data_IF_226852062458
#
_entry.id   IF_226852062458
#
_cell.length_a   1.000
_cell.length_b   1.000
_cell.length_c   1.000
_cell.angle_alpha   90.00
_cell.angle_beta   90.00
_cell.angle_gamma   90.00
#
_symmetry.space_group_name_H-M   'P 1'
#
loop_
_entity.id
_entity.type
_entity.pdbx_description
1 polymer ?
#
# COMPACT_ATOMS: atom_id res chain seq x y z
N UNK A 1 -20.88 -0.78 25.89
CA UNK A 1 -19.33 -1.10 26.51
C UNK A 1 -18.76 -0.89 25.15
N UNK A 2 -17.58 -0.14 24.66
CA UNK A 2 -17.34 0.35 25.20
C UNK A 2 -16.75 2.32 24.22
N UNK A 3 -16.91 3.17 25.26
CA UNK A 3 -17.30 4.60 24.77
C UNK A 3 -15.19 4.79 24.51
N UNK A 4 -15.05 5.05 23.63
CA UNK A 4 -13.34 6.16 23.63
C UNK A 4 -13.97 7.73 24.43
N UNK A 5 -13.89 7.71 25.60
CA UNK A 5 -13.14 8.57 26.08
C UNK A 5 -12.94 9.54 25.78
N UNK A 6 -13.57 11.15 26.36
CA UNK A 6 -13.80 11.79 26.36
C UNK A 6 -12.57 12.38 26.48
N UNK A 7 -12.08 13.94 25.60
CA UNK A 7 -11.09 14.51 26.62
C UNK A 7 -11.29 14.79 28.11
N UNK A 8 -10.95 14.80 28.64
CA UNK A 8 -10.93 15.17 30.22
C UNK A 8 -10.40 16.71 29.94
N UNK A 9 -11.10 18.01 30.16
CA UNK A 9 -11.40 19.62 30.50
C UNK A 9 -11.02 19.79 31.65
N UNK A 10 -9.50 19.68 32.02
CA UNK A 10 -8.48 20.07 32.92
C UNK A 10 -8.81 21.60 33.06
N UNK A 11 -9.50 22.88 33.71
CA UNK A 11 -9.16 24.11 33.60
C UNK A 11 -8.38 24.25 35.06
N UNK A 12 -6.89 24.81 34.64
CA UNK A 12 -6.74 25.66 35.13
C UNK A 12 -5.91 26.68 34.42
N UNK A 13 -6.48 28.08 34.63
CA UNK A 13 -5.78 29.13 33.90
C UNK A 13 -4.20 29.30 34.83
N UNK A 14 -3.77 30.03 33.79
CA UNK A 14 -2.12 30.71 33.85
C UNK A 14 -1.49 30.62 32.46
N UNK A 15 -1.11 30.97 31.99
CA UNK A 15 0.35 31.54 31.11
C UNK A 15 1.00 30.96 30.48
N UNK A 16 0.82 31.34 28.85
CA UNK A 16 1.66 31.67 27.62
C UNK A 16 2.75 30.59 27.83
N UNK A 17 1.99 29.19 27.19
CA UNK A 17 2.83 28.05 26.80
C UNK A 17 2.53 27.86 25.77
N UNK A 18 2.76 28.17 24.45
CA UNK A 18 3.48 27.32 22.88
C UNK A 18 3.38 26.10 23.15
N UNK A 19 1.96 25.63 23.19
CA UNK A 19 1.27 23.58 23.08
C UNK A 19 2.21 23.25 21.78
N UNK A 20 3.47 23.12 21.95
CA UNK A 20 4.36 22.34 20.84
C UNK A 20 3.08 21.44 20.47
N UNK A 21 2.39 20.88 19.19
CA UNK A 21 1.67 20.08 18.90
C UNK A 21 2.42 18.61 18.65
N UNK A 22 2.28 17.93 19.32
CA UNK A 22 3.40 16.76 19.38
C UNK A 22 2.65 16.20 17.87
N UNK A 23 3.57 16.22 16.85
CA UNK A 23 3.01 15.58 16.00
C UNK A 23 3.37 14.08 16.32
N UNK A 24 2.34 13.49 15.99
CA UNK A 24 2.42 11.72 16.10
C UNK A 24 3.09 11.57 15.34
N UNK A 25 3.71 10.54 15.79
CA UNK A 25 4.94 9.98 14.58
C UNK A 25 4.39 8.96 13.74
N UNK A 26 4.59 9.73 12.49
CA UNK A 26 4.06 8.71 11.28
C UNK A 26 3.86 7.43 11.35
N UNK A 27 3.06 6.39 11.00
CA UNK A 27 3.34 5.30 10.72
C UNK A 27 3.93 5.09 9.47
N UNK A 28 4.42 3.68 9.01
CA UNK A 28 4.82 3.32 7.46
C UNK A 28 3.44 2.54 7.26
N UNK A 29 2.84 3.12 6.05
CA UNK A 29 2.24 2.01 5.60
C UNK A 29 3.00 1.34 3.75
N UNK A 30 3.48 0.32 4.64
CA UNK A 30 4.02 -0.91 3.50
C UNK A 30 2.65 -1.48 2.69
N UNK A 31 2.72 -0.97 1.53
CA UNK A 31 1.74 -0.87 0.18
C UNK A 31 2.53 -2.06 -0.98
N UNK A 32 1.45 -2.59 -1.64
CA UNK A 32 1.64 -3.25 -2.89
C UNK A 32 0.27 -3.22 -3.56
N UNK A 33 0.49 -3.18 -4.88
CA UNK A 33 -0.75 -3.53 -5.63
C UNK A 33 -0.58 -4.12 -6.99
N UNK A 34 -1.76 -5.05 -7.52
CA UNK A 34 -1.89 -5.93 -8.59
C UNK A 34 -2.74 -5.02 -9.46
N UNK A 35 -1.93 -5.05 -10.81
CA UNK A 35 -2.64 -4.52 -11.45
C UNK A 35 -3.15 -4.89 -13.31
N UNK A 36 -3.82 -4.84 -13.83
CA UNK A 36 -4.07 -5.35 -15.33
C UNK A 36 -2.94 -5.10 -15.61
N UNK A 37 -2.35 -6.17 -16.93
CA UNK A 37 -1.38 -6.06 -17.59
C UNK A 37 -1.87 -5.23 -18.95
N UNK A 38 -0.94 -3.88 -19.37
CA UNK A 38 -1.36 -3.88 -20.64
C UNK A 38 -1.47 -4.43 -21.81
N UNK A 39 -2.29 -4.23 -23.10
CA UNK A 39 -1.94 -4.93 -24.04
C UNK A 39 -1.23 -4.03 -24.85
N UNK A 40 -0.82 -3.05 -24.79
CA UNK A 40 0.22 -2.14 -25.81
C UNK A 40 0.34 -0.96 -25.29
N UNK A 41 1.62 -0.13 -26.07
CA UNK A 41 2.13 1.24 -25.27
C UNK A 41 1.73 2.39 -24.93
N UNK A 42 -0.08 2.21 -24.84
CA UNK A 42 -0.76 3.50 -24.79
C UNK A 42 -2.24 3.09 -24.12
N UNK A 43 -1.98 1.90 -23.73
CA UNK A 43 -2.94 1.55 -22.54
C UNK A 43 -2.54 1.70 -21.08
N UNK A 44 -3.38 1.73 -20.00
CA UNK A 44 -3.37 1.96 -18.53
C UNK A 44 -3.30 1.02 -18.13
N UNK A 45 -2.63 1.01 -16.81
CA UNK A 45 -2.38 -0.26 -15.97
C UNK A 45 -3.98 0.15 -15.15
N UNK A 46 -5.07 -0.50 -14.61
CA UNK A 46 -6.13 -0.82 -13.75
C UNK A 46 -5.66 -1.63 -12.13
N UNK A 47 -6.09 -0.88 -11.31
CA UNK A 47 -5.76 -1.24 -9.96
C UNK A 47 -6.99 -1.88 -10.00
N UNK A 48 -6.46 -3.51 -9.98
CA UNK A 48 -6.91 -4.49 -9.05
C UNK A 48 -7.87 -5.25 -7.58
N UNK A 49 -6.00 -4.49 -6.67
CA UNK A 49 -6.11 -5.19 -5.62
C UNK A 49 -5.34 -4.20 -5.00
N UNK A 50 -5.47 -3.61 -4.04
CA UNK A 50 -4.93 -3.13 -3.31
C UNK A 50 -4.16 -3.80 -1.93
N UNK A 51 -3.11 -3.53 -1.67
CA UNK A 51 -3.36 -4.61 -0.14
C UNK A 51 -1.90 -3.37 1.04
N UNK A 52 -2.36 -3.43 2.48
CA UNK A 52 -1.55 -2.58 2.94
C UNK A 52 -1.07 -3.38 4.47
N UNK A 53 -0.07 -2.66 4.88
CA UNK A 53 0.22 -3.16 6.70
C UNK A 53 0.71 -1.73 6.83
N UNK A 54 0.56 -1.78 8.43
CA UNK A 54 1.37 -0.68 9.79
C UNK A 54 2.06 -0.92 10.10
N UNK A 55 3.28 -0.48 10.22
CA UNK A 55 4.31 -0.60 10.99
C UNK A 55 4.82 0.48 11.47
N UNK A 56 5.26 0.64 13.01
CA UNK A 56 5.61 1.70 13.59
C UNK A 56 7.36 1.94 12.76
N UNK A 57 7.69 3.04 13.05
CA UNK A 57 8.83 3.79 12.15
C UNK A 57 9.81 3.35 13.54
N UNK A 58 9.98 3.12 14.63
CA UNK A 58 11.11 3.04 15.58
C UNK A 58 10.84 1.52 16.24
N UNK A 59 10.10 0.91 15.56
CA UNK A 59 10.72 -0.93 16.22
C UNK A 59 9.84 -1.65 14.96
N UNK A 60 9.81 -1.30 13.88
CA UNK A 60 9.24 -1.99 12.99
C UNK A 60 8.21 -3.55 13.09
N UNK A 61 7.40 -3.17 14.26
CA UNK A 61 6.12 -4.17 14.39
C UNK A 61 4.72 -3.63 14.02
N UNK A 62 4.07 -4.98 13.52
CA UNK A 62 2.55 -4.24 12.86
C UNK A 62 2.03 -3.50 14.24
N UNK A 63 1.19 -2.60 13.52
CA UNK A 63 0.57 -1.78 14.76
C UNK A 63 -0.94 -1.50 14.49
N UNK A 64 -1.62 -2.57 13.50
CA UNK A 64 -2.60 -2.05 12.86
C UNK A 64 -2.97 -3.52 12.09
N UNK A 65 -4.44 -3.74 12.33
CA UNK A 65 -4.21 -5.25 11.10
C UNK A 65 -4.39 -4.44 9.69
N UNK A 66 -4.00 -5.38 9.14
CA UNK A 66 -3.56 -5.47 7.09
C UNK A 66 -4.75 -5.17 6.80
N UNK A 67 -4.82 -3.74 6.16
CA UNK A 67 -6.26 -3.25 4.94
C UNK A 67 -6.11 -4.20 3.43
N UNK A 68 -7.06 -5.11 2.84
CA UNK A 68 -6.84 -5.35 1.49
C UNK A 68 -8.27 -5.33 0.75
N UNK A 69 -8.11 -5.24 -0.07
CA UNK A 69 -8.92 -4.89 -1.13
C UNK A 69 -9.09 -5.18 -2.40
N UNK A 70 -10.04 -6.40 -2.79
CA UNK A 70 -10.40 -6.09 -4.09
C UNK A 70 -11.09 -4.85 -4.86
N UNK A 71 -10.43 -4.40 -6.26
CA UNK A 71 -10.90 -3.45 -7.38
C UNK A 71 -11.43 -4.23 -8.44
N UNK A 72 -13.02 -3.98 -8.69
CA UNK A 72 -13.67 -4.41 -10.04
C UNK A 72 -13.46 -3.42 -10.87
N UNK A 73 -12.69 -3.82 -12.03
CA UNK A 73 -11.97 -2.99 -13.19
C UNK A 73 -13.19 -2.78 -14.33
N UNK A 74 -13.56 -1.59 -15.05
CA UNK A 74 -14.49 -1.06 -15.79
C UNK A 74 -14.76 -2.68 -16.81
N UNK A 75 -14.22 -3.19 -17.32
CA UNK A 75 -13.36 -4.38 -18.58
C UNK A 75 -13.14 -5.76 -17.40
N UNK A 76 -13.74 -6.79 -17.36
CA UNK A 76 -13.23 -8.06 -16.82
C UNK A 76 -12.25 -8.79 -17.81
N UNK A 77 -12.29 -8.26 -18.99
CA UNK A 77 -11.29 -8.52 -20.32
C UNK A 77 -10.00 -9.10 -19.32
N UNK A 78 -9.76 -7.87 -18.56
CA UNK A 78 -8.42 -7.47 -18.37
C UNK A 78 -7.83 -9.00 -17.62
N UNK A 79 -8.70 -9.84 -17.30
CA UNK A 79 -8.35 -11.31 -16.22
C UNK A 79 -7.63 -12.45 -17.40
N UNK A 80 -6.37 -12.62 -17.12
CA UNK A 80 -5.64 -13.29 -17.43
C UNK A 80 -4.88 -14.77 -16.41
N UNK A 81 -4.53 -15.46 -16.88
CA UNK A 81 -4.20 -16.79 -16.41
C UNK A 81 -3.32 -16.70 -15.34
N UNK A 82 -2.52 -15.62 -15.73
CA UNK A 82 -1.47 -15.16 -14.70
C UNK A 82 -1.74 -14.18 -13.52
N UNK A 83 -2.88 -13.70 -13.37
CA UNK A 83 -3.72 -12.81 -12.55
C UNK A 83 -4.74 -14.23 -11.85
N UNK A 84 -5.18 -15.15 -12.66
CA UNK A 84 -5.84 -16.09 -11.79
C UNK A 84 -4.92 -17.10 -11.13
N UNK A 85 -3.76 -17.08 -11.39
CA UNK A 85 -2.69 -17.76 -10.72
C UNK A 85 -2.25 -17.04 -9.48
N UNK A 86 -2.51 -15.92 -9.25
CA UNK A 86 -2.23 -15.01 -7.72
C UNK A 86 -3.50 -14.91 -7.08
N UNK A 87 -4.64 -15.88 -7.74
CA UNK A 87 -6.00 -15.70 -6.93
C UNK A 87 -6.88 -14.47 -7.37
N UNK A 88 -6.30 -13.37 -8.47
CA UNK A 88 -7.29 -12.81 -8.73
C UNK A 88 -7.94 -12.95 -10.24
N UNK A 89 -9.60 -13.51 -9.36
CA UNK A 89 -10.16 -14.42 -10.78
C UNK A 89 -11.12 -14.18 -11.29
N UNK A 90 -11.79 -13.87 -12.41
CA UNK A 90 -13.18 -13.10 -12.87
C UNK A 90 -14.39 -12.82 -12.36
N UNK A 91 -14.19 -14.20 -11.34
CA UNK A 91 -15.65 -14.00 -9.96
C UNK A 91 -15.01 -13.11 -9.34
N UNK A 92 -14.30 -13.62 -8.48
CA UNK A 92 -13.40 -12.89 -7.11
C UNK A 92 -13.24 -10.83 -7.88
N UNK A 93 -13.63 -10.74 -8.95
CA UNK A 93 -13.25 -9.30 -9.07
C UNK A 93 -14.50 -8.40 -9.62
N UNK A 94 -15.71 -9.42 -10.47
CA UNK A 94 -16.92 -9.35 -10.38
C UNK A 94 -18.09 -9.02 -9.05
N UNK A 95 -17.67 -9.30 -7.85
CA UNK A 95 -18.12 -9.63 -6.77
C UNK A 95 -17.05 -8.04 -6.05
N UNK A 96 -15.80 -7.73 -6.80
CA UNK A 96 -15.93 -6.24 -5.87
C UNK A 96 -16.48 -5.43 -5.99
N UNK A 97 -15.88 -4.33 -4.84
CA UNK A 97 -16.33 -3.20 -4.81
C UNK A 97 -15.86 -2.45 -6.21
N UNK A 98 -16.30 -1.13 -6.84
CA UNK A 98 -15.53 -0.61 -7.87
C UNK A 98 -14.81 0.32 -7.30
N UNK A 99 -13.81 1.12 -7.67
CA UNK A 99 -12.61 2.19 -7.12
C UNK A 99 -13.83 3.13 -6.20
N UNK A 100 -14.61 3.63 -6.75
CA UNK A 100 -15.53 5.28 -6.20
C UNK A 100 -15.90 4.25 -4.65
N UNK A 101 -16.00 2.84 -4.39
CA UNK A 101 -16.58 2.64 -3.41
C UNK A 101 -15.69 2.20 -1.87
N UNK A 102 -14.24 1.99 -2.41
CA UNK A 102 -12.89 1.79 -1.87
C UNK A 102 -12.10 3.15 -1.37
N UNK A 103 -12.64 4.08 -2.50
CA UNK A 103 -11.26 5.24 -2.61
C UNK A 103 -11.37 5.74 -1.47
N UNK A 104 -12.52 6.21 -0.12
CA UNK A 104 -11.81 6.83 1.08
C UNK A 104 -11.18 5.61 1.87
N UNK A 105 -11.54 4.47 1.95
CA UNK A 105 -10.66 3.79 2.94
C UNK A 105 -8.87 3.88 2.40
N UNK A 106 -9.00 3.76 1.07
CA UNK A 106 -7.68 3.68 0.50
C UNK A 106 -6.78 4.72 1.15
N UNK A 107 -7.63 6.12 0.67
CA UNK A 107 -6.91 7.49 1.24
C UNK A 107 -6.83 7.42 2.88
N UNK A 108 -7.54 6.83 4.01
CA UNK A 108 -7.49 7.03 5.15
C UNK A 108 -6.27 6.31 5.59
N UNK A 109 -5.86 5.11 4.81
CA UNK A 109 -5.32 4.52 5.04
C UNK A 109 -3.58 4.84 4.59
N UNK A 110 -3.49 5.41 4.00
CA UNK A 110 -2.01 6.04 2.56
C UNK A 110 -2.18 7.82 2.97
N UNK A 111 -2.92 8.51 3.71
CA UNK A 111 -2.79 9.96 3.81
C UNK A 111 -2.24 9.81 5.12
N UNK A 112 -1.27 11.05 5.02
CA UNK A 112 -0.98 11.07 6.05
C UNK A 112 0.43 10.56 7.06
N UNK A 113 0.65 9.27 6.15
CA UNK A 113 1.69 8.35 6.60
C UNK A 113 2.73 8.48 5.79
N UNK A 114 3.68 7.81 6.32
CA UNK A 114 4.84 7.56 5.18
C UNK A 114 4.55 6.01 4.34
N UNK A 115 4.82 6.05 3.52
CA UNK A 115 4.86 5.40 2.25
C UNK A 115 6.11 4.28 1.96
N UNK A 116 5.74 3.19 1.92
CA UNK A 116 6.90 1.96 1.90
C UNK A 116 6.83 0.92 0.96
N UNK A 117 7.66 0.81 -0.18
CA UNK A 117 6.82 -0.24 -1.27
C UNK A 117 8.36 -0.44 -1.52
N UNK A 118 8.51 -1.83 -2.91
CA UNK A 118 9.31 -2.34 -3.81
C UNK A 118 8.86 -1.34 -5.09
N UNK A 119 9.50 -0.54 -5.46
CA UNK A 119 9.75 0.32 -6.74
C UNK A 119 8.71 1.35 -6.58
N UNK A 120 8.02 1.30 -5.48
CA UNK A 120 6.48 2.21 -5.21
C UNK A 120 6.51 3.69 -5.48
N UNK A 121 7.96 4.10 -5.98
CA UNK A 121 7.82 5.63 -6.37
C UNK A 121 7.33 5.50 -7.64
N UNK A 122 8.23 4.68 -8.67
CA UNK A 122 7.69 5.11 -10.38
C UNK A 122 6.70 3.39 -10.24
N UNK A 123 5.97 3.03 -9.67
CA UNK A 123 4.77 2.37 -9.79
C UNK A 123 3.26 2.53 -8.86
N UNK A 124 3.74 1.77 -8.03
CA UNK A 124 2.71 1.84 -6.78
C UNK A 124 1.73 3.13 -7.03
N UNK A 125 2.90 4.23 -6.12
CA UNK A 125 2.15 5.28 -6.40
C UNK A 125 1.57 5.82 -7.29
N UNK A 126 2.26 5.70 -8.39
CA UNK A 126 1.44 6.19 -9.74
C UNK A 126 -0.12 5.57 -10.07
N UNK A 127 0.35 4.23 -10.06
CA UNK A 127 -1.22 3.46 -10.17
C UNK A 127 -2.45 3.76 -8.91
N UNK A 128 -1.74 4.30 -7.71
CA UNK A 128 -2.87 4.87 -6.78
C UNK A 128 -2.98 6.37 -7.28
N UNK A 129 -2.30 7.57 -7.54
CA UNK A 129 -2.70 8.83 -8.05
C UNK A 129 -3.59 9.01 -9.64
N UNK A 130 -3.53 7.71 -10.29
CA UNK A 130 -3.93 7.41 -11.56
C UNK A 130 -5.54 7.16 -11.48
N UNK A 131 -5.39 6.31 -10.08
CA UNK A 131 -7.02 5.45 -10.10
C UNK A 131 -7.59 6.81 -9.27
N UNK A 132 -7.31 7.55 -8.45
CA UNK A 132 -7.95 8.93 -7.75
C UNK A 132 -8.34 9.49 -9.11
N UNK A 133 -7.16 9.74 -9.88
CA UNK A 133 -7.68 10.70 -10.58
C UNK A 133 -8.59 10.40 -11.98
N UNK A 134 -8.88 9.41 -12.11
CA UNK A 134 -9.93 8.56 -12.87
C UNK A 134 -11.03 8.47 -12.56
N UNK A 135 -11.51 8.73 -10.96
CA UNK A 135 -12.59 9.36 -10.26
C UNK A 135 -13.08 10.40 -10.41
N UNK A 136 -12.09 11.54 -10.38
CA UNK A 136 -12.07 12.95 -10.54
C UNK A 136 -11.71 13.03 -9.14
N UNK A 137 -10.77 12.77 -8.29
CA UNK A 137 -10.09 13.29 -6.78
C UNK A 137 -9.19 13.42 -6.59
N UNK A 138 -8.44 14.34 -5.56
CA UNK A 138 -7.24 14.09 -5.18
C UNK A 138 -6.78 13.05 -4.43
N UNK A 139 -5.59 12.66 -4.98
CA UNK A 139 -5.27 11.09 -4.14
C UNK A 139 -4.48 11.66 -2.87
N UNK A 140 -4.23 10.40 -2.30
CA UNK A 140 -3.62 10.35 -0.65
C UNK A 140 -1.94 11.12 -0.97
N UNK A 141 -1.25 12.20 0.28
CA UNK A 141 -0.04 12.64 0.03
C UNK A 141 0.57 11.49 1.46
N UNK A 142 1.68 11.08 0.80
CA UNK A 142 2.79 10.56 2.20
C UNK A 142 3.14 11.45 2.30
N UNK A 143 3.90 11.70 3.97
CA UNK A 143 4.79 12.76 4.56
C UNK A 143 6.34 12.60 4.54
N UNK A 144 6.25 11.30 3.36
CA UNK A 144 7.29 10.90 3.44
C UNK A 144 7.73 9.19 2.47
N UNK A 145 8.36 9.09 1.33
CA UNK A 145 8.72 7.71 0.85
C UNK A 145 9.75 6.94 1.04
N UNK A 146 9.93 5.61 1.27
CA UNK A 146 10.78 4.65 1.43
C UNK A 146 10.79 3.33 0.07
N UNK A 147 11.21 3.76 -1.18
CA UNK A 147 11.44 3.09 -2.01
C UNK A 147 12.48 1.73 -1.79
N UNK A 148 12.03 0.62 -1.53
CA UNK A 148 13.22 -0.49 -1.34
C UNK A 148 13.90 -1.01 -2.35
N UNK A 149 13.80 -1.09 -3.61
CA UNK A 149 14.19 -1.35 -5.06
C UNK A 149 15.83 -0.61 -5.02
N UNK A 150 16.13 0.91 -5.14
CA UNK A 150 17.04 1.57 -4.69
C UNK A 150 17.67 1.19 -4.04
N UNK A 151 17.23 0.97 -2.00
CA UNK A 151 17.77 1.04 -1.47
C UNK A 151 18.55 -0.28 -1.12
N UNK A 152 17.74 -1.75 -1.74
CA UNK A 152 17.94 -2.86 -1.86
C UNK A 152 19.71 -2.90 -2.56
N UNK A 153 18.99 -2.44 -3.75
CA UNK A 153 20.26 -2.31 -4.94
C UNK A 153 21.59 -1.44 -4.38
N UNK A 154 21.96 -0.87 -3.73
CA UNK A 154 22.76 0.26 -3.41
C UNK A 154 23.28 -0.84 -2.21
N UNK A 155 22.68 -1.23 -1.61
CA UNK A 155 23.35 -2.30 0.01
C UNK A 155 23.80 -3.49 -0.70
N UNK A 156 23.04 -4.26 -1.64
CA UNK A 156 23.24 -5.66 -1.27
C UNK A 156 23.65 -5.65 -3.17
N UNK A 157 23.43 -4.99 -3.86
CA UNK A 157 24.22 -5.08 -5.26
C UNK A 157 23.43 -6.67 -6.52
N UNK A 158 24.64 -6.86 -6.50
CA UNK A 158 24.46 -7.65 -7.68
C UNK A 158 24.54 -9.25 -6.23
N UNK A 159 24.77 -9.70 -5.46
CA UNK A 159 24.48 -10.32 -4.39
C UNK A 159 23.08 -11.20 -3.96
N UNK A 160 22.46 -10.14 -3.99
CA UNK A 160 21.26 -10.31 -4.38
C UNK A 160 19.99 -10.63 -5.46
N UNK A 161 21.12 -11.06 -6.70
CA UNK A 161 20.83 -11.51 -7.98
C UNK A 161 19.72 -10.14 -8.32
N UNK A 162 18.56 -10.07 -8.99
CA UNK A 162 18.36 -9.24 -9.87
C UNK A 162 17.38 -8.10 -9.05
N UNK A 163 17.01 -8.22 -7.29
CA UNK A 163 16.32 -7.17 -7.03
C UNK A 163 14.81 -7.70 -6.77
N UNK A 164 14.09 -8.50 -7.64
CA UNK A 164 12.94 -9.33 -7.52
C UNK A 164 12.77 -9.73 -6.26
N UNK A 165 11.13 -9.94 -6.06
CA UNK A 165 11.17 -10.67 -4.13
C UNK A 165 11.35 -11.62 -4.46
N UNK A 166 11.16 -12.57 -5.47
CA UNK A 166 11.76 -13.96 -5.34
C UNK A 166 12.93 -14.66 -4.86
N UNK A 167 14.00 -13.35 -5.39
CA UNK A 167 15.49 -13.49 -5.47
C UNK A 167 16.57 -12.75 -4.29
N UNK A 168 15.39 -11.85 -3.59
CA UNK A 168 15.31 -11.50 -2.38
C UNK A 168 15.03 -12.24 -0.78
N UNK A 169 13.75 -12.63 -1.04
CA UNK A 169 13.64 -13.70 -0.52
C UNK A 169 14.53 -15.07 -0.38
N UNK A 170 14.91 -15.93 -1.40
CA UNK A 170 15.90 -16.72 -1.32
C UNK A 170 17.50 -16.09 -1.15
N UNK A 171 17.69 -14.66 -1.23
CA UNK A 171 19.09 -14.72 -0.62
C UNK A 171 18.84 -14.44 0.83
N UNK A 172 17.87 -13.79 1.82
CA UNK A 172 17.94 -13.82 3.04
C UNK A 172 17.30 -14.96 3.59
N UNK A 173 16.97 -16.00 2.95
CA UNK A 173 16.63 -17.38 3.54
C UNK A 173 15.48 -17.34 3.81
N UNK A 174 14.62 -16.58 3.79
CA UNK A 174 13.29 -16.30 4.59
C UNK A 174 12.33 -17.79 4.09
N UNK A 175 12.71 -18.31 3.24
CA UNK A 175 11.96 -19.51 2.90
C UNK A 175 10.94 -19.60 1.83
N UNK A 176 10.14 -20.22 1.12
CA UNK A 176 9.23 -20.27 0.32
C UNK A 176 7.58 -19.12 1.08
N UNK A 177 8.13 -18.71 0.79
CA UNK A 177 6.88 -17.04 0.43
C UNK A 177 5.42 -17.87 -0.19
N UNK A 178 4.55 -17.80 1.18
CA UNK A 178 2.60 -18.85 0.60
C UNK A 178 2.11 -17.62 -0.12
N UNK A 179 1.92 -17.63 -0.98
CA UNK A 179 1.47 -16.53 -1.97
C UNK A 179 0.04 -16.41 -1.32
N UNK A 180 -0.50 -15.91 -0.13
CA UNK A 180 -1.72 -15.38 0.47
C UNK A 180 -1.75 -14.36 0.46
N UNK A 181 -2.01 -12.82 -0.01
CA UNK A 181 -2.20 -11.35 -0.04
C UNK A 181 -0.97 -10.87 0.09
N UNK A 182 -0.81 -10.55 -1.07
CA UNK A 182 -0.40 -9.20 -1.55
C UNK A 182 0.72 -8.66 -0.89
N UNK A 183 1.84 -8.99 -0.02
CA UNK A 183 2.62 -8.56 0.84
C UNK A 183 3.89 -9.02 0.47
N UNK A 184 4.66 -9.00 -1.23
CA UNK A 184 5.88 -9.36 -1.62
C UNK A 184 5.41 -10.44 -2.91
N UNK A 185 4.62 -10.44 -3.59
CA UNK A 185 4.18 -10.99 -4.68
C UNK A 185 5.07 -10.87 -6.09
N UNK A 186 6.55 -10.46 -6.48
CA UNK A 186 7.48 -10.44 -7.59
C UNK A 186 8.51 -11.85 -7.48
N UNK A 187 7.92 -12.80 -7.06
CA UNK A 187 8.62 -14.21 -7.96
C UNK A 187 8.20 -14.34 -9.59
#
# INVERSE_FOLDING_TARGET
MLAKTMAYMSMEEGEGSSRAMVEEEPEIAFFDVETSMPWGPRERRTLLEFGSIFLCPRQLVEVAEPFITLVRPSDLGVVTEALERKGITRGALEDAPPFCDVADNIHNVLHGRIWAGHNIISFDSEIIREAFAEIGRSPPEPKGMIDTLPLLTQTFGRRAGNMKMANLADYFNLGPQIHRRIIFQNC
#
